data_IF_264297422495
#
_entry.id   IF_264297422495
#
_cell.length_a   1.000
_cell.length_b   1.000
_cell.length_c   1.000
_cell.angle_alpha   90.00
_cell.angle_beta   90.00
_cell.angle_gamma   90.00
#
_symmetry.space_group_name_H-M   'P 1'
#
loop_
_entity.id
_entity.type
_entity.pdbx_description
1 polymer ?
#
# COMPACT_ATOMS: atom_id res chain seq x y z
N UNK A 1 -17.41 5.55 -3.52
CA UNK A 1 -17.36 5.97 -5.01
C UNK A 1 -17.34 7.20 -4.71
N UNK A 2 -16.22 7.71 -5.32
CA UNK A 2 -15.74 9.31 -5.39
C UNK A 2 -16.41 9.53 -6.33
N UNK A 3 -17.50 10.25 -6.33
CA UNK A 3 -18.43 10.91 -7.81
C UNK A 3 -17.18 11.87 -8.59
N UNK A 4 -17.08 11.41 -9.72
CA UNK A 4 -16.08 11.97 -10.48
C UNK A 4 -17.00 13.23 -11.13
N UNK A 5 -16.67 14.47 -10.03
CA UNK A 5 -17.30 16.16 -10.39
C UNK A 5 -15.65 17.03 -11.25
N UNK A 6 -16.16 16.54 -12.50
CA UNK A 6 -15.70 17.56 -13.31
C UNK A 6 -14.05 17.40 -13.44
N UNK A 7 -13.21 16.02 -12.78
CA UNK A 7 -12.19 15.77 -12.82
C UNK A 7 -11.84 14.72 -14.62
N UNK A 8 -12.16 15.87 -15.47
CA UNK A 8 -11.89 15.21 -16.71
C UNK A 8 -10.22 14.50 -17.03
N UNK A 9 -9.73 14.22 -17.81
CA UNK A 9 -8.75 13.42 -18.20
C UNK A 9 -7.01 13.75 -17.82
N UNK A 10 -6.59 14.66 -16.74
CA UNK A 10 -5.62 15.50 -16.67
C UNK A 10 -4.73 15.26 -15.79
N UNK A 11 -4.74 14.13 -14.92
CA UNK A 11 -4.26 13.39 -13.47
C UNK A 11 -3.19 12.83 -13.68
N UNK A 12 -1.92 12.86 -13.47
CA UNK A 12 -0.87 12.48 -13.65
C UNK A 12 -0.34 11.85 -11.71
N UNK A 13 -0.71 10.22 -11.99
CA UNK A 13 -0.46 10.08 -10.73
C UNK A 13 0.71 9.53 -10.23
N UNK A 14 1.02 9.05 -9.35
CA UNK A 14 2.29 7.88 -8.89
C UNK A 14 1.44 7.15 -7.89
N UNK A 15 2.29 6.14 -7.76
CA UNK A 15 2.11 4.89 -7.11
C UNK A 15 3.14 4.24 -6.50
N UNK A 16 3.68 4.65 -5.37
CA UNK A 16 4.72 4.22 -4.23
C UNK A 16 4.67 2.90 -3.79
N UNK A 17 5.66 2.39 -4.29
CA UNK A 17 5.68 0.48 -3.85
C UNK A 17 4.90 -0.26 -4.78
N UNK A 18 4.90 0.17 -6.15
CA UNK A 18 4.14 -0.27 -7.22
C UNK A 18 3.82 -1.64 -7.09
N UNK A 19 4.75 -2.37 -6.37
CA UNK A 19 4.67 -3.95 -6.56
C UNK A 19 4.33 -4.61 -8.14
N UNK A 20 4.06 -5.55 -8.20
CA UNK A 20 3.77 -5.92 -9.67
C UNK A 20 2.80 -5.18 -10.54
N UNK A 21 2.60 -3.96 -10.47
CA UNK A 21 1.94 -2.93 -11.37
C UNK A 21 0.25 -2.98 -11.40
N UNK A 22 -0.08 -4.03 -10.59
CA UNK A 22 -1.39 -4.07 -10.98
C UNK A 22 -2.48 -3.12 -10.37
N UNK A 23 -1.91 -2.21 -9.49
CA UNK A 23 -2.34 -1.17 -8.93
C UNK A 23 -1.98 0.24 -9.83
N UNK A 24 -1.35 0.44 -10.58
CA UNK A 24 -0.76 1.20 -11.58
C UNK A 24 -1.73 1.18 -12.66
N UNK A 25 -1.80 -0.02 -13.08
CA UNK A 25 -2.61 -0.54 -14.38
C UNK A 25 -3.80 0.07 -14.10
N UNK A 26 -4.27 -0.81 -13.19
CA UNK A 26 -5.74 -0.35 -12.65
C UNK A 26 -6.06 0.88 -12.67
N UNK A 27 -5.53 2.26 -11.68
CA UNK A 27 -5.67 3.74 -12.18
C UNK A 27 -5.57 3.95 -13.45
N UNK A 28 -5.51 3.48 -14.36
CA UNK A 28 -4.71 4.09 -15.41
C UNK A 28 -6.13 3.52 -16.53
N UNK A 29 -6.33 2.04 -16.00
CA UNK A 29 -7.91 1.94 -17.15
C UNK A 29 -8.97 2.29 -16.61
N UNK A 30 -9.41 2.15 -15.00
CA UNK A 30 -10.28 2.04 -14.69
C UNK A 30 -10.60 3.42 -13.49
N UNK A 31 -9.89 3.86 -13.55
CA UNK A 31 -10.11 5.22 -12.44
C UNK A 31 -9.02 6.07 -13.31
N UNK A 32 -9.31 6.72 -14.95
CA UNK A 32 -9.10 7.32 -15.68
C UNK A 32 -7.82 8.50 -15.27
N UNK A 33 -6.78 7.94 -15.39
CA UNK A 33 -5.84 8.82 -14.92
C UNK A 33 -4.73 9.02 -16.20
N UNK A 34 -4.13 9.98 -17.07
CA UNK A 34 -3.95 10.18 -17.84
C UNK A 34 -2.56 9.41 -17.87
N UNK A 35 -1.83 9.57 -17.17
CA UNK A 35 -0.41 8.93 -16.80
C UNK A 35 -0.68 8.35 -15.54
N UNK A 36 0.52 7.08 -15.10
CA UNK A 36 0.60 6.84 -14.07
C UNK A 36 2.21 6.29 -13.92
N UNK A 37 2.72 6.73 -12.93
CA UNK A 37 4.56 6.73 -12.52
C UNK A 37 4.31 5.54 -11.04
N UNK A 38 4.32 4.19 -11.58
CA UNK A 38 4.37 3.37 -10.30
C UNK A 38 6.46 3.45 -10.05
N UNK A 39 6.77 3.25 -8.96
CA UNK A 39 8.12 3.60 -7.96
C UNK A 39 8.11 1.97 -7.68
N UNK A 40 9.27 1.25 -7.56
CA UNK A 40 9.58 0.40 -6.62
C UNK A 40 10.97 0.33 -6.30
N UNK A 41 11.59 -0.28 -5.17
CA UNK A 41 13.19 0.00 -4.98
C UNK A 41 13.64 -1.87 -5.57
N UNK A 42 13.05 -2.52 -5.71
CA UNK A 42 12.81 -4.27 -5.96
C UNK A 42 12.95 -4.42 -7.60
N UNK A 43 14.38 -4.44 -7.91
CA UNK A 43 14.30 -4.94 -9.80
C UNK A 43 13.88 -5.85 -10.28
N UNK A 44 13.68 -7.24 -9.47
CA UNK A 44 12.78 -8.78 -9.95
C UNK A 44 11.31 -7.80 -10.30
N UNK A 45 10.87 -7.06 -9.14
CA UNK A 45 9.34 -6.73 -9.03
C UNK A 45 8.88 -5.67 -10.39
N UNK A 46 9.91 -4.77 -10.48
CA UNK A 46 9.76 -3.52 -11.30
C UNK A 46 9.65 -4.24 -12.83
N UNK A 47 11.09 -5.53 -13.07
CA UNK A 47 10.75 -6.24 -13.61
C UNK A 47 9.00 -6.77 -14.47
N UNK A 48 8.47 -7.86 -13.17
CA UNK A 48 7.53 -8.45 -13.33
C UNK A 48 6.36 -6.85 -13.54
N UNK A 49 6.43 -6.07 -13.01
CA UNK A 49 5.62 -4.73 -13.47
C UNK A 49 5.82 -4.03 -14.36
N UNK A 50 6.61 -4.35 -15.45
CA UNK A 50 6.78 -3.74 -17.00
C UNK A 50 5.96 -4.80 -17.89
N UNK A 51 6.48 -6.08 -17.30
CA UNK A 51 5.82 -7.41 -17.87
C UNK A 51 4.51 -7.19 -18.38
N UNK A 52 3.95 -6.74 -16.79
CA UNK A 52 2.49 -6.79 -16.47
C UNK A 52 1.77 -5.55 -17.35
N UNK A 53 2.42 -4.49 -17.26
CA UNK A 53 1.93 -3.28 -18.26
C UNK A 53 1.93 -3.27 -19.60
N UNK A 54 2.97 -4.16 -20.36
CA UNK A 54 2.85 -5.06 -21.39
C UNK A 54 1.49 -5.67 -21.89
N UNK A 55 0.90 -6.26 -21.28
CA UNK A 55 0.00 -7.94 -21.36
C UNK A 55 -0.68 -7.19 -21.20
N UNK A 56 -1.30 -6.09 -20.41
CA UNK A 56 -2.40 -5.40 -19.99
C UNK A 56 -2.72 -4.36 -20.95
N UNK A 57 -2.25 -3.84 -21.63
CA UNK A 57 -1.99 -3.05 -22.98
C UNK A 57 -2.13 -1.53 -22.51
N UNK A 58 -1.22 -1.30 -21.26
CA UNK A 58 -1.17 -0.03 -20.36
C UNK A 58 -0.18 1.18 -20.78
N UNK A 59 1.32 0.27 -21.58
CA UNK A 59 2.24 1.15 -21.99
C UNK A 59 2.42 2.92 -22.52
N UNK A 60 1.13 3.52 -22.77
CA UNK A 60 1.30 4.57 -22.85
C UNK A 60 0.88 5.37 -22.19
N UNK A 61 0.26 5.01 -20.93
CA UNK A 61 -0.21 6.03 -19.80
C UNK A 61 0.95 5.16 -18.47
N UNK A 62 1.09 4.20 -18.54
CA UNK A 62 1.66 3.11 -17.11
C UNK A 62 3.57 3.22 -17.06
N UNK A 63 4.39 4.21 -16.40
CA UNK A 63 5.68 4.01 -16.39
C UNK A 63 6.37 3.47 -15.67
N UNK A 64 7.05 1.99 -15.45
CA UNK A 64 7.59 2.00 -14.12
C UNK A 64 9.16 2.53 -13.94
N UNK A 65 9.69 2.69 -12.80
CA UNK A 65 10.83 3.06 -12.58
C UNK A 65 11.01 2.22 -11.37
N UNK A 66 12.62 2.06 -11.93
CA UNK A 66 13.36 1.49 -10.40
C UNK A 66 13.94 2.63 -9.85
N UNK A 67 14.21 2.58 -8.31
CA UNK A 67 14.43 3.39 -7.55
C UNK A 67 15.01 3.28 -6.49
N UNK A 68 16.16 3.94 -5.79
CA UNK A 68 16.64 3.72 -4.88
C UNK A 68 15.59 4.75 -3.40
N UNK A 69 15.73 4.09 -2.22
CA UNK A 69 15.52 4.22 -0.99
C UNK A 69 15.60 5.68 -0.68
N UNK A 70 15.40 6.72 -0.92
CA UNK A 70 15.22 8.44 -0.30
C UNK A 70 14.12 9.27 -1.10
N UNK A 71 14.50 10.43 -1.35
CA UNK A 71 14.19 11.41 -1.81
C UNK A 71 12.68 10.75 -3.05
N UNK A 72 11.51 10.84 -3.64
CA UNK A 72 10.46 10.68 -4.25
C UNK A 72 11.33 11.67 -5.54
N UNK A 73 10.93 10.65 -6.77
CA UNK A 73 12.00 10.90 -8.03
C UNK A 73 11.26 11.94 -9.20
N UNK A 74 10.27 13.20 -8.27
CA UNK A 74 9.58 14.00 -8.62
C UNK A 74 10.04 15.66 -8.13
N UNK A 75 9.66 16.28 -9.19
CA UNK A 75 9.71 17.86 -8.99
C UNK A 75 8.74 18.13 -7.81
N UNK A 76 9.43 19.75 -7.41
CA UNK A 76 7.87 20.28 -6.35
C UNK A 76 6.88 20.38 -7.10
N UNK A 77 5.83 20.13 -6.45
CA UNK A 77 4.17 20.60 -7.62
C UNK A 77 4.25 19.72 -8.77
N UNK A 78 4.67 18.37 -8.99
CA UNK A 78 4.53 18.26 -10.25
C UNK A 78 3.52 16.68 -10.15
N UNK A 79 3.17 16.56 -9.56
CA UNK A 79 1.73 15.28 -9.09
C UNK A 79 0.67 15.94 -8.86
N UNK A 80 -0.31 14.97 -9.18
CA UNK A 80 -1.59 15.66 -8.62
C UNK A 80 -2.06 14.36 -7.52
N UNK A 81 -2.28 13.25 -7.95
CA UNK A 81 -2.32 12.16 -6.77
C UNK A 81 -1.16 11.45 -6.47
N UNK A 82 -0.61 11.27 -5.17
CA UNK A 82 -0.08 10.10 -4.64
C UNK A 82 -0.91 8.39 -4.13
N UNK A 83 -0.17 7.91 -4.55
CA UNK A 83 -1.23 6.53 -4.25
C UNK A 83 0.28 5.44 -3.58
N UNK A 84 -0.44 4.99 -2.54
CA UNK A 84 -0.03 3.86 -2.31
C UNK A 84 -0.54 2.62 -1.40
N UNK A 85 -0.33 1.83 -1.98
CA UNK A 85 -1.07 0.17 -1.08
C UNK A 85 -0.19 -0.68 -0.82
N UNK A 86 -0.62 -0.79 0.89
CA UNK A 86 0.84 -1.89 1.33
C UNK A 86 2.03 -2.34 1.55
N UNK A 87 2.54 -0.57 0.92
CA UNK A 87 3.96 -1.08 0.81
C UNK A 87 5.04 0.24 1.92
N UNK A 88 4.14 1.65 1.99
CA UNK A 88 4.32 2.44 2.85
C UNK A 88 5.00 1.75 4.40
N UNK A 89 4.40 0.80 4.64
CA UNK A 89 4.52 -0.20 6.04
C UNK A 89 6.36 -0.39 6.10
N UNK A 90 6.91 -0.74 5.29
CA UNK A 90 8.41 -0.76 4.92
C UNK A 90 9.22 0.22 4.85
N UNK A 91 8.48 1.85 4.99
CA UNK A 91 9.30 3.01 5.34
C UNK A 91 9.33 3.03 6.51
N UNK A 92 10.50 3.76 7.46
CA UNK A 92 10.03 3.51 8.64
C UNK A 92 10.02 5.05 9.33
N UNK A 93 10.45 6.50 8.46
CA UNK A 93 10.61 7.53 8.38
C UNK A 93 9.29 7.69 7.55
N UNK A 94 8.28 7.97 8.53
CA UNK A 94 6.90 8.47 8.22
C UNK A 94 7.35 9.98 8.02
N UNK A 95 7.91 10.54 9.15
CA UNK A 95 7.64 12.09 8.95
C UNK A 95 8.52 12.80 7.65
N UNK A 96 9.46 11.96 7.16
CA UNK A 96 10.26 12.18 6.14
C UNK A 96 9.11 11.83 4.83
N UNK A 97 8.75 10.40 4.65
CA UNK A 97 8.04 10.18 3.81
C UNK A 97 6.70 11.31 3.61
N UNK A 98 5.97 11.70 4.48
CA UNK A 98 4.65 13.02 4.90
C UNK A 98 5.43 14.01 3.96
N UNK A 99 6.40 14.14 4.33
CA UNK A 99 7.13 16.08 3.41
C UNK A 99 7.32 15.55 2.41
N UNK A 100 7.66 14.46 1.95
CA UNK A 100 8.12 14.26 0.23
C UNK A 100 6.65 14.16 -0.53
N UNK A 101 5.89 13.37 0.35
CA UNK A 101 4.48 13.57 -0.41
C UNK A 101 3.93 14.56 -0.64
N UNK A 102 4.34 15.75 0.40
CA UNK A 102 3.66 16.81 0.22
C UNK A 102 4.43 17.98 -0.74
N UNK A 103 5.47 17.47 -1.00
CA UNK A 103 6.96 18.36 -1.74
C UNK A 103 6.08 17.97 -3.14
N UNK A 104 5.79 16.74 -3.43
CA UNK A 104 5.98 16.93 -4.79
C UNK A 104 4.35 16.70 -5.51
N UNK A 105 3.35 16.87 -4.30
CA UNK A 105 1.62 17.09 -4.56
C UNK A 105 1.85 18.51 -5.26
N UNK A 106 1.10 18.74 -6.04
CA UNK A 106 0.40 20.28 -6.57
C UNK A 106 -0.11 20.57 -5.70
N UNK A 107 -0.23 22.26 -5.43
CA UNK A 107 -1.47 22.40 -4.52
C UNK A 107 -3.30 21.67 -4.87
N UNK A 108 -3.61 21.75 -3.85
CA UNK A 108 -4.90 20.73 -4.19
C UNK A 108 -4.21 19.05 -4.38
N UNK A 109 -3.42 18.89 -4.68
CA UNK A 109 -3.56 17.46 -4.72
C UNK A 109 -3.42 16.54 -3.66
N UNK A 110 -3.70 15.16 -3.58
CA UNK A 110 -4.03 14.43 -2.67
C UNK A 110 -2.98 13.26 -2.76
N UNK A 111 -2.98 13.11 -1.30
CA UNK A 111 -2.33 11.57 -1.15
C UNK A 111 -3.60 10.92 -0.57
N UNK A 112 -3.33 9.35 -0.94
CA UNK A 112 -4.26 8.11 -0.83
C UNK A 112 -3.31 6.95 -0.22
N UNK A 113 -3.78 6.42 0.55
CA UNK A 113 -2.85 5.13 1.20
C UNK A 113 -3.62 3.80 1.33
N UNK A 114 -3.37 2.89 1.52
CA UNK A 114 -3.92 1.67 2.43
C UNK A 114 -2.66 0.96 2.87
N UNK A 115 -2.70 1.00 3.99
CA UNK A 115 -1.59 0.50 4.84
C UNK A 115 -1.88 -0.48 6.12
N UNK A 116 -1.23 -1.04 6.59
CA UNK A 116 -0.92 -2.24 8.05
C UNK A 116 -0.32 -1.38 8.71
N UNK A 117 -1.13 -0.50 9.88
CA UNK A 117 -0.47 0.18 10.79
C UNK A 117 -0.70 -1.17 11.85
N UNK A 118 -0.03 -0.57 13.04
CA UNK A 118 0.23 -0.90 14.48
C UNK A 118 -0.88 -0.14 15.37
N UNK A 119 -1.72 -0.28 16.27
CA UNK A 119 -3.00 0.37 16.92
C UNK A 119 -2.35 1.50 17.90
N UNK A 120 -0.50 1.26 18.17
CA UNK A 120 0.21 2.09 19.04
C UNK A 120 1.59 1.81 18.61
N UNK A 121 2.86 2.64 19.01
CA UNK A 121 4.15 2.91 19.00
C UNK A 121 4.90 1.90 19.92
N UNK A 122 4.36 1.30 20.96
CA UNK A 122 5.44 0.64 22.00
C UNK A 122 5.76 -0.89 21.07
N UNK A 123 6.64 -1.18 21.79
CA UNK A 123 6.73 -2.27 21.56
C UNK A 123 5.33 -3.89 21.21
N UNK A 124 5.87 -4.59 20.29
CA UNK A 124 4.62 -5.27 19.66
C UNK A 124 4.14 -6.10 20.92
N UNK A 125 3.33 -6.88 20.72
CA UNK A 125 2.61 -7.87 21.84
C UNK A 125 3.63 -8.91 21.59
N UNK A 126 3.69 -10.05 22.05
CA UNK A 126 4.37 -11.23 22.06
C UNK A 126 3.44 -12.03 20.76
N UNK A 127 2.34 -11.74 20.14
CA UNK A 127 1.34 -12.72 19.36
C UNK A 127 1.61 -11.95 18.16
N UNK A 128 2.28 -10.34 18.32
CA UNK A 128 2.04 -9.48 17.03
C UNK A 128 3.35 -9.86 16.94
N UNK A 129 4.82 -9.76 17.69
CA UNK A 129 6.02 -10.15 17.08
C UNK A 129 6.12 -11.77 16.33
N UNK A 130 5.04 -12.50 16.73
CA UNK A 130 5.34 -13.74 16.41
C UNK A 130 4.89 -13.81 14.95
N UNK A 131 3.96 -12.99 14.60
CA UNK A 131 3.07 -12.42 13.41
C UNK A 131 3.94 -12.09 12.23
N UNK A 132 4.81 -10.67 12.44
CA UNK A 132 6.28 -10.12 11.73
C UNK A 132 7.48 -11.18 11.64
N UNK A 133 7.51 -12.34 13.09
CA UNK A 133 8.58 -13.17 12.24
C UNK A 133 7.89 -13.94 11.09
N UNK A 134 6.45 -14.66 11.45
CA UNK A 134 5.93 -15.24 10.20
C UNK A 134 6.29 -14.80 9.05
N UNK A 135 6.05 -13.72 8.76
CA UNK A 135 5.46 -12.21 7.13
C UNK A 135 7.11 -12.94 6.95
N UNK A 136 8.04 -12.52 7.79
CA UNK A 136 9.50 -12.50 7.38
C UNK A 136 9.77 -11.47 6.37
N UNK A 137 9.01 -10.53 6.91
CA UNK A 137 8.76 -8.77 5.85
C UNK A 137 9.67 -7.67 7.37
N UNK A 138 11.10 -7.09 6.32
CA UNK A 138 10.97 -5.62 7.37
C UNK A 138 9.91 -4.39 7.68
N UNK A 139 8.98 -5.02 8.12
CA UNK A 139 8.03 -3.98 9.02
C UNK A 139 8.44 -2.69 9.68
N UNK A 140 8.01 -1.52 9.34
CA UNK A 140 8.70 -0.45 10.08
C UNK A 140 7.20 0.16 10.37
N UNK A 141 6.45 -0.63 11.13
CA UNK A 141 4.87 -0.24 10.98
C UNK A 141 4.99 1.08 11.99
N UNK A 142 4.02 1.76 12.19
CA UNK A 142 3.47 3.27 12.91
C UNK A 142 2.00 2.95 13.25
N UNK A 143 2.00 3.86 14.44
CA UNK A 143 0.25 3.96 14.79
C UNK A 143 -0.55 4.86 13.96
N UNK A 144 -1.77 4.51 13.87
CA UNK A 144 -2.71 5.61 13.25
C UNK A 144 -2.12 6.97 13.40
N UNK A 145 -1.99 7.50 14.98
CA UNK A 145 -1.48 8.67 15.63
C UNK A 145 -0.32 9.17 15.18
N UNK A 146 0.85 8.60 15.14
CA UNK A 146 1.78 8.85 14.50
C UNK A 146 1.72 9.31 12.87
N UNK A 147 1.05 8.94 12.20
CA UNK A 147 0.85 8.71 10.39
C UNK A 147 0.21 10.10 10.38
N UNK A 148 -0.83 10.31 10.87
CA UNK A 148 -1.79 11.37 11.42
C UNK A 148 -0.83 12.66 11.82
N UNK A 149 -0.16 12.38 12.96
CA UNK A 149 0.53 13.53 13.41
C UNK A 149 1.83 13.93 12.08
N UNK A 150 2.00 13.14 11.57
CA UNK A 150 3.19 12.97 10.37
C UNK A 150 2.86 14.20 9.59
N UNK A 151 1.60 13.28 8.66
CA UNK A 151 0.71 13.97 7.69
C UNK A 151 0.20 15.66 7.58
N UNK A 152 -0.02 15.82 9.39
CA UNK A 152 -0.59 17.17 9.49
C UNK A 152 0.64 18.04 9.82
N UNK A 153 1.83 18.02 10.24
CA UNK A 153 3.04 18.80 10.51
C UNK A 153 3.77 18.73 9.32
N UNK A 154 3.57 17.76 7.91
CA UNK A 154 4.01 17.79 6.54
C UNK A 154 3.23 19.31 6.15
N UNK A 155 1.88 19.58 6.59
CA UNK A 155 1.02 20.78 6.12
C UNK A 155 -0.53 20.25 5.46
N UNK A 156 -0.59 19.10 5.37
CA UNK A 156 -1.90 18.67 4.97
C UNK A 156 -2.77 18.99 5.63
N UNK A 157 -4.10 18.75 4.74
CA UNK A 157 -5.55 19.43 5.49
C UNK A 157 -6.49 18.07 4.96
N UNK A 158 -7.58 17.88 5.23
CA UNK A 158 -8.40 16.89 5.12
C UNK A 158 -8.08 15.69 5.36
N UNK A 159 -7.39 15.67 6.87
CA UNK A 159 -6.55 14.05 6.91
C UNK A 159 -7.68 12.94 7.67
N UNK A 160 -7.31 12.30 7.05
CA UNK A 160 -8.92 11.20 7.08
C UNK A 160 -8.05 10.06 7.53
N UNK A 161 -8.07 9.39 8.61
CA UNK A 161 -7.49 8.06 8.50
C UNK A 161 -9.01 6.75 8.99
N UNK A 162 -9.18 5.71 8.09
CA UNK A 162 -10.23 5.01 8.22
C UNK A 162 -9.99 3.50 8.74
N UNK A 163 -10.12 3.31 9.99
CA UNK A 163 -9.45 1.88 10.70
C UNK A 163 -10.69 0.72 9.34
N UNK A 164 -9.72 -0.11 9.04
CA UNK A 164 -10.55 -1.00 8.37
C UNK A 164 -10.78 -2.59 8.99
N UNK A 165 -9.96 -2.36 9.86
CA UNK A 165 -9.56 -4.00 10.63
C UNK A 165 -10.82 -5.06 10.65
N UNK A 166 -11.73 -4.53 10.50
CA UNK A 166 -12.87 -5.29 11.25
C UNK A 166 -13.13 -6.00 9.84
N UNK A 167 -13.24 -5.36 8.45
CA UNK A 167 -13.30 -5.72 7.59
C UNK A 167 -12.20 -6.61 7.02
N UNK A 168 -10.88 -6.76 7.41
CA UNK A 168 -9.56 -6.98 7.49
C UNK A 168 -9.23 -8.29 8.30
N UNK A 169 -10.05 -8.73 8.95
CA UNK A 169 -10.45 -9.64 9.96
C UNK A 169 -11.10 -11.09 8.93
N UNK A 170 -12.21 -10.28 8.85
CA UNK A 170 -12.88 -11.01 8.20
C UNK A 170 -12.42 -11.95 7.14
N UNK A 171 -11.99 -11.31 6.34
CA UNK A 171 -11.37 -11.52 4.53
C UNK A 171 -10.21 -12.72 5.71
N UNK A 172 -9.26 -12.06 6.13
CA UNK A 172 -7.81 -13.23 6.32
C UNK A 172 -8.54 -14.19 7.37
N UNK A 173 -10.16 -14.53 7.47
CA UNK A 173 -9.94 -14.90 8.29
C UNK A 173 -11.11 -16.38 6.99
N UNK A 174 -11.75 -15.81 6.42
CA UNK A 174 -11.72 -16.77 5.18
C UNK A 174 -10.62 -17.11 4.36
N UNK A 175 -9.79 -16.47 3.83
CA UNK A 175 -8.79 -16.42 3.55
C UNK A 175 -7.73 -18.09 3.72
N UNK A 176 -7.61 -17.71 5.31
CA UNK A 176 -7.10 -18.71 5.93
C UNK A 176 -8.04 -20.13 5.90
N UNK A 177 -9.36 -19.72 6.10
CA UNK A 177 -10.39 -21.40 5.71
C UNK A 177 -9.73 -21.54 4.54
N UNK A 178 -9.87 -20.95 3.32
CA UNK A 178 -10.12 -21.06 1.88
C UNK A 178 -8.46 -21.81 2.08
N UNK A 179 -6.86 -21.47 2.32
CA UNK A 179 -6.39 -22.26 2.67
C UNK A 179 -6.13 -23.46 2.74
N UNK A 180 -6.72 -24.12 4.08
CA UNK A 180 -6.98 -24.81 5.20
C UNK A 180 -8.05 -25.99 4.19
N UNK A 181 -8.80 -25.35 3.61
CA UNK A 181 -9.85 -26.36 3.12
C UNK A 181 -9.71 -27.47 1.70
N UNK A 182 -10.59 -27.75 0.76
CA UNK A 182 -10.28 -29.04 0.56
C UNK A 182 -9.49 -28.19 -1.45
N UNK A 183 -9.16 -27.39 -1.70
CA UNK A 183 -8.45 -26.89 -2.45
C UNK A 183 -7.02 -26.62 -2.19
N UNK A 184 -6.63 -27.19 -0.29
CA UNK A 184 -4.77 -27.16 -0.48
C UNK A 184 -4.38 -27.49 -1.24
N UNK A 185 -4.47 -29.06 -1.14
CA UNK A 185 -4.14 -30.50 -2.45
C UNK A 185 -3.67 -28.94 -4.15
N UNK A 186 -4.86 -28.46 -4.73
CA UNK A 186 -4.61 -28.17 -5.61
C UNK A 186 -3.95 -26.79 -6.01
N UNK A 187 -3.41 -26.11 -4.46
CA UNK A 187 -2.67 -24.78 -4.23
C UNK A 187 -1.54 -25.44 -4.15
N UNK A 188 -1.24 -26.64 -3.63
CA UNK A 188 0.33 -26.98 -3.35
C UNK A 188 0.66 -26.93 -4.67
N UNK A 189 -0.13 -27.53 -5.38
CA UNK A 189 0.16 -28.14 -6.90
C UNK A 189 0.71 -27.33 -7.45
N UNK A 190 -0.15 -26.45 -7.78
CA UNK A 190 0.31 -24.98 -8.75
C UNK A 190 1.28 -23.99 -7.84
N UNK A 191 1.33 -23.74 -6.84
CA UNK A 191 1.91 -22.94 -5.65
C UNK A 191 3.38 -23.34 -5.38
N UNK A 192 3.68 -24.82 -5.32
CA UNK A 192 4.20 -25.28 -4.14
C UNK A 192 4.03 -25.43 -2.82
N UNK A 193 4.30 -26.65 -1.87
CA UNK A 193 4.24 -26.98 -0.36
C UNK A 193 4.38 -26.35 0.13
N UNK A 194 6.00 -25.32 0.01
CA UNK A 194 6.48 -24.23 0.90
C UNK A 194 6.00 -23.05 1.14
N UNK A 195 5.42 -22.21 -0.13
CA UNK A 195 4.79 -21.36 -0.62
C UNK A 195 3.60 -21.53 0.19
N UNK A 196 2.39 -22.45 0.02
CA UNK A 196 1.53 -22.58 0.77
C UNK A 196 1.40 -22.81 2.15
N UNK A 197 2.31 -23.18 2.92
CA UNK A 197 3.07 -23.44 4.31
C UNK A 197 3.00 -22.57 4.49
N UNK A 198 3.54 -21.62 4.27
CA UNK A 198 4.23 -20.05 4.56
C UNK A 198 2.82 -19.22 4.47
N UNK A 199 2.10 -19.66 3.82
CA UNK A 199 0.67 -18.37 3.64
C UNK A 199 -0.06 -19.02 4.53
N UNK A 200 -0.47 -20.28 5.34
CA UNK A 200 -1.37 -20.94 6.32
C UNK A 200 -0.34 -20.23 7.65
N UNK A 201 0.83 -20.50 7.97
CA UNK A 201 1.69 -19.75 9.16
C UNK A 201 1.16 -18.51 9.46
N UNK A 202 1.47 -17.78 8.52
CA UNK A 202 1.04 -16.09 8.28
C UNK A 202 0.23 -16.04 8.65
N UNK A 203 -0.85 -16.25 8.09
CA UNK A 203 -2.64 -16.35 8.26
C UNK A 203 -3.00 -16.51 9.75
N UNK A 204 -2.64 -18.18 9.83
CA UNK A 204 -3.03 -18.30 11.22
C UNK A 204 -2.15 -17.05 12.16
N UNK A 205 -1.61 -16.59 12.17
CA UNK A 205 -1.23 -15.53 13.15
C UNK A 205 -1.39 -14.19 12.98
N UNK A 206 -1.89 -14.14 11.89
CA UNK A 206 -2.60 -12.70 11.32
C UNK A 206 -3.76 -12.64 12.06
N UNK A 207 -4.71 -13.80 11.91
CA UNK A 207 -5.88 -13.34 12.33
C UNK A 207 -6.00 -12.91 14.15
N UNK A 208 -5.75 -13.70 14.74
CA UNK A 208 -5.41 -13.22 16.15
C UNK A 208 -4.86 -11.71 16.31
N UNK A 209 -3.95 -11.20 15.40
CA UNK A 209 -3.64 -9.59 16.14
C UNK A 209 -4.49 -8.78 15.31
N UNK A 210 -5.43 -8.96 14.26
CA UNK A 210 -6.23 -8.28 13.61
C UNK A 210 -7.52 -8.28 14.73
N UNK A 211 -7.61 -9.71 15.22
CA UNK A 211 -9.23 -10.04 16.05
C UNK A 211 -8.84 -9.31 17.09
N UNK A 212 -7.69 -9.08 18.04
CA UNK A 212 -6.92 -8.49 18.85
C UNK A 212 -7.45 -6.46 18.34
N UNK A 213 -7.36 -6.13 17.54
CA UNK A 213 -7.28 -5.15 17.07
C UNK A 213 -5.66 -4.32 16.99
N UNK A 214 -4.70 -5.10 17.48
CA UNK A 214 -3.50 -4.68 17.64
C UNK A 214 -2.84 -4.34 15.66
N UNK A 215 -3.12 -5.40 15.18
CA UNK A 215 -2.85 -5.27 13.59
C UNK A 215 -3.80 -4.28 12.73
N UNK A 216 -3.32 -3.10 13.06
CA UNK A 216 -4.94 -2.18 11.98
C UNK A 216 -4.54 -1.33 10.88
N UNK A 217 -5.28 -2.27 9.72
CA UNK A 217 -4.77 -1.66 8.61
C UNK A 217 -5.75 -0.57 8.39
N UNK A 218 -5.43 0.53 7.73
CA UNK A 218 -6.17 1.86 7.48
C UNK A 218 -6.13 2.42 6.17
N UNK A 219 -7.06 2.67 5.89
CA UNK A 219 -7.05 3.87 4.57
C UNK A 219 -6.81 5.49 5.50
N UNK A 220 -5.76 6.44 4.42
CA UNK A 220 -5.29 7.36 4.62
C UNK A 220 -5.70 8.10 3.78
N UNK A 221 -6.37 9.72 3.93
CA UNK A 221 -6.81 10.54 3.07
C UNK A 221 -6.37 11.60 3.39
N UNK A 222 -5.57 12.41 2.76
CA UNK A 222 -5.00 13.80 2.78
C UNK A 222 -4.98 14.61 2.00
N UNK A 223 -5.25 16.19 1.88
CA UNK A 223 -5.03 16.84 0.78
C UNK A 223 -3.96 17.52 0.95
N UNK A 224 -3.23 18.47 0.05
CA UNK A 224 -2.62 19.70 -0.07
C UNK A 224 -3.45 20.79 -0.12
N UNK A 225 -3.13 21.86 0.71
CA UNK A 225 -3.96 23.16 0.43
C UNK A 225 -3.49 23.96 -0.97
N UNK A 226 -4.41 24.66 -1.26
CA UNK A 226 -4.53 25.31 -2.42
C UNK A 226 -3.13 26.55 -2.18
#
# INVERSE_FOLDING_TARGET
RFESRGLGDVYKRQDIGCGSGACAVLLAKEYGAKSVVGIDVEKPVCDAAIDRVQLDGASEKVTIKLVEPGPLPFGNEDIDIVFSKDSIIHIPDKETLACEVYRVLKPGGYFLASDWLISHDNNPSPEMAEYLEAEGLDFAMASPARYEKAIKTAGFVEVELVNRNSWYAEVARAELEWLLGNKKNKLIEKYGKEFINHQINAWSKMVPVLSSGEHCPHHIRARKPF
#
